data_IF_006814241873
#
_entry.id   IF_006814241873
#
_cell.length_a   1.000
_cell.length_b   1.000
_cell.length_c   1.000
_cell.angle_alpha   90.00
_cell.angle_beta   90.00
_cell.angle_gamma   90.00
#
_symmetry.space_group_name_H-M   'P 1'
#
loop_
_entity.id
_entity.type
_entity.pdbx_description
1 polymer ?
#
# COMPACT_ATOMS: atom_id res chain seq x y z
N UNK A 1 -23.01 -16.55 -2.79
CA UNK A 1 -22.91 -14.94 -3.67
C UNK A 1 -23.05 -13.85 -2.86
N UNK A 2 -21.77 -12.93 -2.66
CA UNK A 2 -21.95 -11.98 -2.09
C UNK A 2 -22.38 -10.80 -2.72
N UNK A 3 -23.33 -10.10 -1.73
CA UNK A 3 -23.45 -8.48 -2.13
C UNK A 3 -22.80 -7.96 -1.88
N UNK A 4 -22.16 -6.77 -2.99
CA UNK A 4 -21.62 -5.51 -3.09
C UNK A 4 -21.89 -4.48 -2.21
N UNK A 5 -21.45 -4.18 -0.97
CA UNK A 5 -21.33 -3.01 0.38
C UNK A 5 -20.96 -1.44 -0.66
N UNK A 6 -22.15 -0.69 -0.27
CA UNK A 6 -22.49 0.95 -0.95
C UNK A 6 -21.22 1.58 0.26
N UNK A 7 -20.83 2.24 -1.04
CA UNK A 7 -19.36 3.21 -0.53
C UNK A 7 -20.30 4.41 0.95
N UNK A 8 -19.49 4.64 2.16
CA UNK A 8 -20.01 5.24 2.85
C UNK A 8 -19.83 7.00 2.60
N UNK A 9 -21.01 7.09 2.58
CA UNK A 9 -20.90 8.93 1.83
C UNK A 9 -20.10 9.80 3.23
N UNK A 10 -19.26 10.69 2.84
CA UNK A 10 -18.38 11.74 3.53
C UNK A 10 -19.28 12.85 3.78
N UNK A 11 -18.81 13.49 5.12
CA UNK A 11 -20.12 14.36 5.54
C UNK A 11 -19.77 15.95 4.38
N UNK A 12 -20.92 16.36 3.91
CA UNK A 12 -20.69 17.80 2.62
C UNK A 12 -20.91 18.80 3.63
N UNK A 13 -20.32 19.51 3.71
CA UNK A 13 -20.25 21.28 4.13
C UNK A 13 -21.12 22.12 3.23
N UNK A 14 -22.51 22.71 3.87
CA UNK A 14 -23.52 23.45 2.70
C UNK A 14 -22.41 24.25 2.60
N UNK A 15 -22.87 24.74 1.46
CA UNK A 15 -22.81 26.13 0.30
C UNK A 15 -23.18 27.26 0.71
N UNK A 16 -23.85 27.57 2.19
CA UNK A 16 -23.75 28.76 2.46
C UNK A 16 -23.07 29.04 3.75
N UNK A 17 -22.12 28.07 4.37
CA UNK A 17 -21.31 27.82 5.27
C UNK A 17 -19.81 27.93 4.98
N UNK A 18 -19.76 28.36 3.21
CA UNK A 18 -18.34 28.26 3.06
C UNK A 18 -17.45 29.44 3.29
N UNK A 19 -16.78 29.66 3.67
CA UNK A 19 -15.79 30.85 3.89
C UNK A 19 -14.72 30.91 3.00
N UNK A 20 -14.78 32.43 2.01
CA UNK A 20 -13.78 32.92 0.92
C UNK A 20 -12.63 32.99 1.30
N UNK A 21 -11.54 32.51 0.57
CA UNK A 21 -10.17 31.70 0.85
C UNK A 21 -9.84 31.20 1.68
N UNK A 22 -10.63 30.36 2.32
CA UNK A 22 -10.77 29.23 3.32
C UNK A 22 -10.75 27.53 2.56
N UNK A 23 -10.24 26.95 3.82
CA UNK A 23 -9.99 25.70 3.47
C UNK A 23 -11.70 24.67 2.93
N UNK A 24 -12.44 25.07 3.07
CA UNK A 24 -13.54 24.75 2.86
C UNK A 24 -13.47 24.80 1.16
N UNK A 25 -13.07 26.25 1.23
CA UNK A 25 -13.65 26.64 -0.64
C UNK A 25 -12.66 25.86 -1.13
N UNK A 26 -11.55 25.45 -1.17
CA UNK A 26 -10.46 24.58 -1.74
C UNK A 26 -11.02 23.22 -1.88
N UNK A 27 -12.06 22.75 -0.52
CA UNK A 27 -12.39 21.48 -1.05
C UNK A 27 -13.70 21.53 -1.91
N UNK A 28 -14.65 22.25 -1.69
CA UNK A 28 -15.80 22.50 -2.67
C UNK A 28 -15.22 22.89 -4.17
N UNK A 29 -14.20 23.54 -4.19
CA UNK A 29 -13.69 23.84 -5.54
C UNK A 29 -12.98 21.97 -6.45
N UNK A 30 -12.67 21.08 -5.56
CA UNK A 30 -12.10 20.12 -5.92
C UNK A 30 -13.21 19.54 -6.23
N UNK A 31 -14.33 19.49 -5.31
CA UNK A 31 -15.31 18.47 -6.29
C UNK A 31 -16.23 19.10 -6.87
N UNK A 32 -16.47 20.34 -7.93
CA UNK A 32 -16.94 21.06 -8.94
C UNK A 32 -15.85 20.15 -9.94
N UNK A 33 -14.66 20.72 -9.59
CA UNK A 33 -13.65 20.02 -11.01
C UNK A 33 -13.88 18.38 -10.92
N UNK A 34 -14.30 17.86 -10.24
CA UNK A 34 -14.60 16.10 -10.57
C UNK A 34 -15.98 15.93 -11.06
N UNK A 35 -16.92 16.78 -10.98
CA UNK A 35 -18.26 16.75 -11.62
C UNK A 35 -18.09 17.20 -12.70
N UNK A 36 -16.96 18.02 -13.14
CA UNK A 36 -17.25 17.60 -14.67
C UNK A 36 -16.30 16.39 -15.40
N UNK A 37 -16.90 16.07 -16.40
CA UNK A 37 -16.37 14.76 -17.11
C UNK A 37 -14.75 15.02 -17.26
N UNK A 38 -13.84 14.65 -16.94
CA UNK A 38 -12.93 14.64 -17.84
C UNK A 38 -12.62 14.16 -18.90
N UNK A 39 -13.48 14.99 -20.01
CA UNK A 39 -14.02 14.54 -21.27
C UNK A 39 -12.92 14.03 -22.29
N UNK A 40 -11.39 14.03 -22.09
CA UNK A 40 -10.73 13.74 -22.68
C UNK A 40 -9.37 13.25 -22.54
N UNK A 41 -8.95 12.67 -21.05
CA UNK A 41 -7.97 11.64 -20.73
C UNK A 41 -8.64 10.51 -19.99
N UNK A 42 -8.52 9.69 -21.20
CA UNK A 42 -8.29 8.11 -20.31
C UNK A 42 -6.91 7.67 -20.41
N UNK A 43 -5.94 7.68 -19.19
CA UNK A 43 -4.72 6.83 -19.13
C UNK A 43 -4.65 5.86 -20.31
N UNK A 44 -3.68 5.82 -21.40
CA UNK A 44 -3.36 4.38 -22.16
C UNK A 44 -3.30 3.58 -20.80
N UNK A 45 -4.38 2.50 -20.32
CA UNK A 45 -4.03 1.77 -19.83
C UNK A 45 -3.58 -0.16 -20.60
N UNK A 46 -2.18 -0.12 -20.86
CA UNK A 46 -2.22 -1.00 -21.88
C UNK A 46 -2.59 -2.34 -21.31
N UNK A 47 -3.22 -3.28 -22.03
CA UNK A 47 -3.90 -4.88 -21.19
C UNK A 47 -2.43 -5.48 -21.06
N UNK A 48 -3.16 -5.41 -19.98
CA UNK A 48 -1.93 -6.26 -18.96
C UNK A 48 -2.14 -7.68 -19.70
N UNK A 49 -0.94 -8.67 -19.74
CA UNK A 49 -1.44 -10.19 -19.76
C UNK A 49 -1.63 -10.47 -18.53
N UNK A 50 -2.74 -11.49 -18.30
CA UNK A 50 -3.69 -11.94 -17.19
C UNK A 50 -2.21 -13.01 -16.67
N UNK A 51 -0.97 -12.46 -16.31
CA UNK A 51 -0.07 -13.31 -15.74
C UNK A 51 -0.52 -12.92 -13.83
N UNK A 52 -1.29 -14.03 -13.41
CA UNK A 52 -1.99 -14.53 -12.11
C UNK A 52 -0.09 -15.01 -11.28
N UNK A 53 0.32 -14.13 -10.54
CA UNK A 53 1.44 -14.07 -10.06
C UNK A 53 2.64 -13.55 -10.35
N UNK A 54 3.69 -13.95 -9.82
CA UNK A 54 5.04 -13.56 -10.35
C UNK A 54 5.40 -14.64 -11.18
N UNK A 55 6.40 -13.96 -12.24
CA UNK A 55 7.19 -15.39 -13.16
C UNK A 55 7.68 -16.13 -12.72
N UNK A 56 8.53 -16.02 -11.41
CA UNK A 56 9.47 -16.88 -10.98
C UNK A 56 9.10 -16.48 -9.14
N UNK A 57 9.45 -17.82 -8.31
CA UNK A 57 9.15 -17.92 -7.31
C UNK A 57 10.57 -16.64 -6.28
N UNK A 58 9.80 -15.67 -5.69
CA UNK A 58 10.82 -15.51 -4.96
C UNK A 58 11.50 -16.12 -3.69
N UNK A 59 12.97 -16.00 -3.83
CA UNK A 59 14.33 -16.65 -3.20
C UNK A 59 15.00 -15.77 -2.13
N UNK A 60 15.39 -15.35 -1.40
CA UNK A 60 16.19 -14.84 -0.35
C UNK A 60 17.17 -15.49 -0.64
N UNK A 61 18.36 -15.06 -1.27
CA UNK A 61 19.81 -15.69 -0.92
C UNK A 61 20.93 -14.75 -0.21
N UNK A 62 21.52 -15.55 0.49
CA UNK A 62 21.95 -15.41 2.17
C UNK A 62 22.41 -16.56 2.79
N UNK A 63 23.62 -16.05 2.97
CA UNK A 63 24.49 -17.00 4.46
C UNK A 63 24.20 -16.81 5.73
N UNK A 64 23.35 -15.81 5.41
CA UNK A 64 22.59 -15.78 6.87
C UNK A 64 21.29 -16.51 7.18
N UNK A 65 20.81 -17.01 8.70
CA UNK A 65 19.66 -17.42 8.94
C UNK A 65 18.88 -16.40 9.59
N UNK A 66 17.55 -16.50 10.11
CA UNK A 66 16.90 -15.74 10.63
C UNK A 66 17.44 -15.67 11.89
N UNK A 67 17.84 -15.03 12.94
CA UNK A 67 18.02 -15.27 14.27
C UNK A 67 17.49 -14.03 15.40
N UNK A 68 17.93 -14.38 16.61
CA UNK A 68 16.79 -13.34 17.70
C UNK A 68 15.92 -13.54 17.52
N UNK A 69 14.91 -12.30 17.30
CA UNK A 69 13.72 -12.27 17.48
C UNK A 69 12.96 -12.29 15.79
N UNK A 70 14.11 -12.46 14.89
CA UNK A 70 13.61 -11.92 13.66
C UNK A 70 12.64 -13.44 12.92
N UNK A 71 12.61 -14.82 13.20
CA UNK A 71 11.63 -15.82 13.44
C UNK A 71 10.85 -15.14 13.83
N UNK A 72 10.31 -14.87 14.99
CA UNK A 72 8.96 -14.94 15.61
C UNK A 72 7.93 -13.90 14.44
N UNK A 73 9.19 -12.61 13.94
CA UNK A 73 8.35 -11.52 13.89
C UNK A 73 8.23 -11.95 12.15
N UNK A 74 9.11 -12.60 11.53
CA UNK A 74 8.63 -13.06 10.31
C UNK A 74 7.40 -14.07 10.03
N UNK A 75 7.15 -15.09 11.34
CA UNK A 75 6.17 -15.58 11.16
C UNK A 75 4.48 -14.62 11.03
N UNK A 76 4.70 -13.50 12.40
CA UNK A 76 3.59 -12.90 12.53
C UNK A 76 3.30 -12.37 11.78
N UNK A 77 4.02 -11.54 10.63
CA UNK A 77 4.20 -10.65 9.54
C UNK A 77 3.35 -11.09 8.64
N UNK A 78 3.54 -12.38 8.25
CA UNK A 78 2.89 -13.41 7.55
C UNK A 78 1.74 -13.94 7.84
N UNK A 79 1.45 -13.95 8.93
CA UNK A 79 0.22 -14.31 9.14
C UNK A 79 -0.97 -13.82 9.32
N UNK A 80 -0.48 -12.28 9.82
CA UNK A 80 -1.61 -10.95 9.27
C UNK A 80 -1.57 -10.62 7.83
N UNK A 81 -0.87 -10.98 7.16
CA UNK A 81 -0.83 -10.92 5.69
C UNK A 81 -2.00 -11.64 4.84
N UNK A 82 -1.95 -12.89 6.05
CA UNK A 82 -2.88 -14.61 5.38
C UNK A 82 -4.20 -13.87 6.00
N UNK A 83 -3.65 -13.17 6.67
CA UNK A 83 -5.45 -13.02 7.84
C UNK A 83 -5.70 -11.95 6.64
N UNK A 84 -5.60 -11.01 5.86
CA UNK A 84 -5.76 -9.56 5.16
C UNK A 84 -5.68 -8.67 5.94
N UNK A 85 -4.96 -8.33 6.95
CA UNK A 85 -4.53 -7.46 7.79
C UNK A 85 -4.25 -6.58 6.68
N UNK A 86 -4.48 -5.01 6.42
CA UNK A 86 -4.17 -3.98 5.79
C UNK A 86 -2.68 -3.14 6.37
N UNK A 87 -2.45 -2.90 7.40
CA UNK A 87 -1.27 -2.16 8.44
C UNK A 87 -0.74 -3.09 9.39
N UNK A 88 0.75 -3.60 9.26
CA UNK A 88 1.24 -4.05 10.09
C UNK A 88 2.09 -3.08 10.33
N UNK A 89 3.39 -3.15 11.81
CA UNK A 89 4.21 -2.72 12.00
C UNK A 89 5.53 -3.19 12.20
N UNK A 90 6.47 -3.08 11.67
CA UNK A 90 7.93 -4.47 12.40
C UNK A 90 8.61 -3.00 12.98
N UNK A 91 8.35 -3.18 14.18
CA UNK A 91 9.01 -2.77 15.69
C UNK A 91 10.47 -3.24 15.82
N UNK A 92 11.67 -2.52 14.94
CA UNK A 92 12.78 -3.36 15.46
C UNK A 92 13.97 -2.10 15.78
N UNK A 93 14.82 -2.47 16.49
CA UNK A 93 16.67 -1.58 16.78
C UNK A 93 16.71 -1.15 15.55
N UNK A 94 17.68 -0.24 15.71
CA UNK A 94 18.74 -0.20 14.72
C UNK A 94 19.99 -1.10 14.42
N UNK A 95 20.35 -1.81 13.57
CA UNK A 95 21.09 -3.02 13.04
C UNK A 95 20.46 -4.45 13.27
N UNK A 96 19.01 -4.59 13.91
CA UNK A 96 18.95 -5.77 14.03
C UNK A 96 18.13 -6.63 12.37
N UNK A 97 18.62 -5.99 11.33
CA UNK A 97 18.28 -7.02 10.25
C UNK A 97 17.08 -6.46 9.81
N UNK A 98 16.00 -5.92 9.77
CA UNK A 98 15.08 -5.12 9.36
C UNK A 98 14.45 -5.30 8.12
N UNK A 99 15.55 -5.30 7.02
CA UNK A 99 15.43 -5.63 5.65
C UNK A 99 15.66 -7.33 5.39
N UNK A 100 16.64 -7.75 6.27
CA UNK A 100 16.23 -8.94 6.00
C UNK A 100 15.39 -9.71 6.39
N UNK A 101 14.79 -9.27 7.13
CA UNK A 101 13.43 -9.58 8.02
C UNK A 101 12.51 -9.97 7.20
N UNK A 102 11.78 -8.40 6.22
CA UNK A 102 11.10 -8.20 5.52
C UNK A 102 11.58 -8.57 3.86
N UNK A 103 12.77 -9.52 3.40
CA UNK A 103 13.04 -10.28 2.48
C UNK A 103 12.38 -11.26 2.84
N UNK A 104 12.27 -11.34 3.94
CA UNK A 104 11.88 -13.38 4.35
C UNK A 104 10.29 -13.13 4.35
N UNK A 105 9.52 -12.32 4.63
CA UNK A 105 8.62 -11.94 4.73
C UNK A 105 7.67 -11.74 3.05
N UNK A 106 8.58 -11.34 2.47
CA UNK A 106 8.35 -11.30 0.95
C UNK A 106 8.27 -12.53 0.28
N UNK A 107 9.79 -13.32 0.66
CA UNK A 107 9.64 -15.08 0.31
C UNK A 107 8.50 -15.32 0.67
N UNK A 108 8.21 -15.71 1.97
CA UNK A 108 7.32 -16.43 2.17
C UNK A 108 5.72 -16.52 2.01
N UNK A 109 5.31 -15.00 1.42
CA UNK A 109 3.91 -14.30 0.84
C UNK A 109 3.72 -14.54 -0.56
N UNK A 110 4.97 -14.77 -1.25
CA UNK A 110 4.96 -14.62 -2.88
C UNK A 110 4.02 -13.56 -3.49
N UNK A 111 3.60 -12.39 -3.39
CA UNK A 111 3.39 -11.69 -3.16
C UNK A 111 4.10 -10.67 -4.26
N UNK A 112 3.83 -10.01 -5.09
CA UNK A 112 4.50 -8.76 -5.72
C UNK A 112 4.49 -7.72 -4.83
N UNK A 113 5.65 -7.11 -4.22
CA UNK A 113 5.77 -6.22 -2.85
C UNK A 113 6.68 -4.83 -4.14
N UNK A 114 5.91 -3.97 -3.09
CA UNK A 114 6.48 -2.51 -3.69
C UNK A 114 7.26 -1.61 -2.04
N UNK A 115 8.50 -1.57 -2.18
CA UNK A 115 9.11 -0.90 -1.15
C UNK A 115 9.30 0.53 -1.06
N UNK A 116 8.94 1.27 -0.39
CA UNK A 116 9.18 2.83 -0.71
C UNK A 116 9.88 3.19 0.57
N UNK A 117 11.29 4.15 0.10
CA UNK A 117 12.30 4.44 0.88
C UNK A 117 11.96 6.28 0.74
N UNK A 118 12.28 7.16 2.09
CA UNK A 118 12.23 8.28 2.24
C UNK A 118 13.32 8.93 1.13
N UNK A 119 14.03 8.67 0.43
CA UNK A 119 14.98 9.18 -0.25
C UNK A 119 15.86 8.42 -0.74
N UNK A 120 16.40 8.90 -2.29
CA UNK A 120 17.27 8.14 -3.46
C UNK A 120 18.25 7.23 -2.69
N UNK A 121 18.98 7.31 -1.46
CA UNK A 121 20.30 7.04 -1.07
C UNK A 121 19.80 5.93 -0.37
N UNK A 122 18.83 5.45 0.42
CA UNK A 122 18.36 4.36 0.88
C UNK A 122 17.33 3.31 -0.16
N UNK A 123 17.02 4.35 -0.94
CA UNK A 123 16.24 3.26 -2.36
C UNK A 123 17.79 2.32 -3.22
N UNK A 124 18.91 3.02 -3.30
CA UNK A 124 19.99 2.69 -4.09
C UNK A 124 20.26 1.38 -4.12
#
# INVERSE_FOLDING_TARGET
>A
MPHPRKPTSQPTTPRADLTPGGFSESVATYHERLATPLTEWFPHRPERPVSKGLSRPLKVKSAYQPAGDQPTAIAELTAGIGAGEFDQVLLGATGTGKTFTMAKVIEATQRPALILAPNKTLAA
#
